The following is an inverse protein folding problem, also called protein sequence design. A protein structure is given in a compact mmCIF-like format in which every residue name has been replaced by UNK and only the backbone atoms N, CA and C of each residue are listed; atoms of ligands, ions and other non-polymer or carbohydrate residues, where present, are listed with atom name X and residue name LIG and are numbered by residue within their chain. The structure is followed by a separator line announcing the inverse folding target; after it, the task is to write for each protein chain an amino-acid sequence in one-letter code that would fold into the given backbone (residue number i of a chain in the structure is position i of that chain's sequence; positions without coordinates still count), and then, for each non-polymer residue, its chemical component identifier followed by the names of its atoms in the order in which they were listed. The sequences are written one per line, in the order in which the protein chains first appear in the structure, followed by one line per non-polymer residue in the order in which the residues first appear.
data_IF_276990312649
#
_entry.id   IF_276990312649
#
_cell.length_a   1.000
_cell.length_b   1.000
_cell.length_c   1.000
_cell.angle_alpha   90.00
_cell.angle_beta   90.00
_cell.angle_gamma   90.00
#
_symmetry.space_group_name_H-M   'P 1'
#
loop_
_entity.id
_entity.type
_entity.pdbx_description
1 polymer ?
#
# COMPACT_ATOMS: atom_id res chain seq x y z
N UNK A 1 24.74 -7.70 -6.34
CA UNK A 1 23.03 -6.45 -6.56
C UNK A 1 23.65 -4.75 -5.98
N UNK A 2 24.03 -4.06 -7.57
CA UNK A 2 24.98 -3.11 -7.34
C UNK A 2 24.38 -1.63 -6.92
N UNK A 3 23.00 -2.12 -6.95
CA UNK A 3 21.71 -0.95 -5.52
C UNK A 3 21.00 -1.47 -4.46
N UNK A 4 21.54 -1.09 -3.37
CA UNK A 4 20.56 -1.67 -2.19
C UNK A 4 19.24 -1.33 -2.53
N UNK A 5 18.23 -2.30 -2.57
CA UNK A 5 16.98 -1.91 -2.25
C UNK A 5 16.73 -1.81 -1.30
N UNK A 6 17.03 -1.55 -0.36
CA UNK A 6 16.90 -1.17 1.54
C UNK A 6 17.96 -0.27 2.02
N UNK A 7 17.54 1.16 2.09
CA UNK A 7 18.38 1.83 2.97
C UNK A 7 18.84 1.20 4.11
N UNK A 8 20.41 1.48 4.00
CA UNK A 8 21.38 1.53 5.68
C UNK A 8 20.43 1.30 6.74
N UNK A 9 19.72 2.52 6.75
CA UNK A 9 19.69 2.88 7.68
C UNK A 9 18.20 1.96 8.18
N UNK A 10 18.16 1.69 9.79
CA UNK A 10 17.18 0.58 10.37
C UNK A 10 15.83 1.68 10.46
N UNK A 11 16.20 2.73 10.20
CA UNK A 11 14.60 2.95 10.64
C UNK A 11 13.89 3.72 8.87
N UNK A 12 15.15 4.13 8.12
CA UNK A 12 14.13 3.97 6.96
C UNK A 12 13.70 2.40 6.27
N UNK A 13 14.67 1.65 7.03
CA UNK A 13 14.00 0.29 5.97
C UNK A 13 12.93 -0.10 7.24
N UNK A 14 12.64 0.33 7.99
CA UNK A 14 11.22 -0.30 8.79
C UNK A 14 10.06 0.64 8.24
N UNK A 15 10.34 2.23 7.61
CA UNK A 15 8.87 2.64 7.00
C UNK A 15 8.78 1.72 5.99
N UNK A 16 9.87 1.66 4.90
CA UNK A 16 9.67 1.02 3.89
C UNK A 16 8.85 -0.51 3.82
N UNK A 17 9.27 -0.95 4.51
CA UNK A 17 8.87 -2.35 5.31
C UNK A 17 7.36 -2.40 5.38
N UNK A 18 6.53 -0.98 6.56
CA UNK A 18 5.36 -0.74 6.37
C UNK A 18 4.86 -0.33 5.50
N UNK A 19 5.37 0.46 4.56
CA UNK A 19 4.35 0.83 3.18
C UNK A 19 4.09 -0.53 2.60
N UNK A 20 5.30 -1.19 1.90
CA UNK A 20 5.10 -2.07 1.46
C UNK A 20 3.90 -3.04 2.22
N UNK A 21 4.11 -3.22 3.53
CA UNK A 21 3.38 -4.31 4.27
C UNK A 21 1.56 -3.51 4.22
N UNK A 22 1.65 -2.20 4.05
CA UNK A 22 0.15 -1.79 3.78
C UNK A 22 -0.28 -2.35 2.41
N UNK A 23 0.44 -1.40 1.57
CA UNK A 23 0.20 -2.25 0.25
C UNK A 23 -0.49 -3.63 0.06
N UNK A 24 0.63 -4.33 0.26
CA UNK A 24 0.66 -5.67 -0.16
C UNK A 24 -0.41 -6.92 0.84
N UNK A 25 -0.57 -6.34 2.33
CA UNK A 25 -1.35 -6.99 3.02
C UNK A 25 -2.77 -6.49 3.24
N UNK A 26 -2.79 -4.97 3.52
CA UNK A 26 -3.86 -4.09 3.54
C UNK A 26 -4.82 -3.55 2.86
N UNK A 27 -4.38 -3.78 1.13
CA UNK A 27 -5.08 -3.43 -0.09
C UNK A 27 -5.14 -4.22 -1.04
N UNK A 28 -4.25 -5.32 -1.64
CA UNK A 28 -4.13 -6.41 -2.52
C UNK A 28 -5.13 -7.33 -2.47
N UNK A 29 -4.97 -7.51 -0.99
CA UNK A 29 -5.90 -8.78 -0.68
C UNK A 29 -7.15 -9.08 -0.93
N UNK A 30 -7.61 -7.42 -0.22
CA UNK A 30 -9.11 -6.86 -0.40
C UNK A 30 -9.69 -6.36 -1.00
N UNK A 31 -9.11 -6.00 -2.25
CA UNK A 31 -8.96 -6.06 -3.95
C UNK A 31 -9.16 -7.57 -4.82
N UNK A 32 -8.56 -8.37 -4.24
CA UNK A 32 -8.35 -9.52 -4.89
C UNK A 32 -10.25 -10.07 -6.14
N UNK A 33 -9.60 -10.29 -6.74
CA UNK A 33 -10.92 -10.67 -7.48
C UNK A 33 -12.30 -11.73 -7.01
N UNK A 34 -11.20 -12.66 -6.57
CA UNK A 34 -12.19 -13.66 -5.65
C UNK A 34 -13.45 -13.07 -4.59
N UNK A 35 -12.41 -11.77 -3.78
CA UNK A 35 -13.12 -11.36 -2.65
C UNK A 35 -14.34 -10.25 -3.30
N UNK A 36 -14.18 -9.36 -4.37
CA UNK A 36 -15.00 -8.87 -5.08
C UNK A 36 -16.37 -9.80 -5.67
N UNK A 37 -16.01 -11.20 -6.29
CA UNK A 37 -16.88 -12.04 -7.25
C UNK A 37 -17.37 -12.36 -5.80
N UNK A 38 -17.34 -12.73 -4.45
CA UNK A 38 -17.77 -12.77 -3.27
C UNK A 38 -18.84 -11.56 -2.93
N UNK A 39 -18.54 -10.68 -2.89
CA UNK A 39 -19.00 -9.40 -2.58
C UNK A 39 -20.27 -9.63 -2.85
N UNK A 40 -19.77 -9.21 -4.37
CA UNK A 40 -20.95 -9.02 -5.82
C UNK A 40 -21.86 -10.57 -5.36
N UNK A 41 -22.10 -11.51 -5.40
CA UNK A 41 -22.65 -12.57 -5.40
C UNK A 41 -23.31 -12.63 -3.78
N UNK A 42 -23.40 -11.83 -3.08
CA UNK A 42 -24.00 -11.54 -1.55
C UNK A 42 -24.64 -10.30 -1.59
N UNK A 43 -24.36 -9.02 -2.27
CA UNK A 43 -24.52 -8.30 -1.02
C UNK A 43 -24.93 -7.53 -2.76
N UNK A 44 -24.46 -7.64 -3.55
CA UNK A 44 -24.80 -7.28 -5.21
C UNK A 44 -24.14 -6.51 -5.81
N UNK A 45 -24.00 -5.98 -7.08
CA UNK A 45 -23.33 -5.65 -8.31
C UNK A 45 -23.01 -4.05 -7.73
N UNK A 46 -23.89 -3.21 -6.98
CA UNK A 46 -23.08 -1.84 -6.64
C UNK A 46 -22.62 -1.75 -5.20
N UNK A 47 -22.56 -2.89 -4.66
CA UNK A 47 -21.41 -3.29 -3.45
C UNK A 47 -19.89 -3.16 -3.46
N UNK A 48 -19.83 -4.08 -4.55
CA UNK A 48 -18.33 -4.28 -5.49
C UNK A 48 -17.79 -3.25 -5.52
N UNK A 49 -18.31 -2.05 -5.77
CA UNK A 49 -17.42 -0.94 -6.00
C UNK A 49 -17.25 0.31 -4.68
N UNK A 50 -18.56 0.50 -4.07
CA UNK A 50 -18.02 0.64 -2.77
C UNK A 50 -16.99 0.10 -1.83
N UNK A 51 -17.27 -1.19 -1.85
CA UNK A 51 -16.18 -1.68 -1.14
C UNK A 51 -14.29 -1.09 -1.76
N UNK A 52 -14.08 -1.73 -2.64
CA UNK A 52 -13.01 -1.21 -3.58
C UNK A 52 -12.55 0.24 -2.93
N UNK A 53 -13.53 1.05 -3.17
CA UNK A 53 -13.41 2.59 -2.91
C UNK A 53 -12.68 2.45 -1.76
N UNK A 54 -13.77 2.28 -0.44
CA UNK A 54 -13.64 1.99 0.88
C UNK A 54 -12.24 1.41 1.18
N UNK A 55 -11.51 -0.12 0.60
CA UNK A 55 -10.47 0.08 0.85
C UNK A 55 -9.33 0.29 0.38
N UNK A 56 -8.94 1.07 -0.76
CA UNK A 56 -8.29 1.84 -1.22
C UNK A 56 -8.34 3.27 -0.66
N UNK A 57 -9.09 3.68 0.07
CA UNK A 57 -9.10 5.07 0.80
C UNK A 57 -8.60 4.59 2.03
N UNK A 58 -8.96 3.51 2.73
CA UNK A 58 -8.28 3.48 3.79
C UNK A 58 -6.94 2.70 3.98
N UNK A 59 -6.37 2.49 2.86
CA UNK A 59 -4.96 2.27 2.86
C UNK A 59 -3.96 3.22 2.42
N UNK A 60 -4.55 4.47 1.62
CA UNK A 60 -3.73 5.19 0.91
C UNK A 60 -3.52 6.62 2.00
N UNK A 61 -4.66 6.44 2.91
CA UNK A 61 -5.01 7.08 4.37
C UNK A 61 -3.42 7.41 5.10
N UNK A 62 -3.83 5.59 5.18
CA UNK A 62 -2.35 4.76 6.32
C UNK A 62 -1.40 5.17 5.36
N UNK A 63 -1.44 5.25 4.40
CA UNK A 63 -0.01 5.21 3.56
C UNK A 63 -0.13 6.85 4.10
N UNK A 64 -0.39 7.68 3.51
CA UNK A 64 -0.39 9.36 3.69
C UNK A 64 0.26 9.92 4.82
N UNK A 65 -0.94 9.11 5.92
CA UNK A 65 0.11 9.24 7.51
C UNK A 65 1.53 9.06 7.68
N UNK A 66 2.05 7.80 7.19
CA UNK A 66 2.90 7.47 7.13
C UNK A 66 4.23 8.13 7.02
N UNK A 67 4.35 8.42 5.44
CA UNK A 67 4.54 9.31 5.03
C UNK A 67 4.74 10.47 4.74
N UNK A 68 4.11 11.38 5.82
CA UNK A 68 3.65 12.75 6.12
C UNK A 68 4.85 13.22 7.29
N UNK A 69 5.40 12.13 7.85
CA UNK A 69 6.40 12.72 8.72
C UNK A 69 8.14 12.42 7.80
N UNK A 70 7.69 11.83 6.87
CA UNK A 70 9.32 11.08 6.19
C UNK A 70 9.35 11.85 4.77
N UNK A 71 8.85 13.38 4.60
CA UNK A 71 8.92 13.95 2.97
C UNK A 71 10.37 14.45 2.88
N UNK A 72 11.16 13.30 2.12
CA UNK A 72 11.61 13.57 1.16
C UNK A 72 11.07 13.54 -0.48
N UNK A 73 11.69 13.98 -1.67
CA UNK A 73 11.35 13.63 -2.71
C UNK A 73 10.78 12.16 -2.99
N UNK A 74 11.01 11.85 -2.07
CA UNK A 74 10.13 10.30 -2.42
C UNK A 74 9.94 9.54 -0.88
N UNK A 75 9.83 8.44 -0.58
CA UNK A 75 9.48 8.13 0.78
C UNK A 75 10.70 7.74 1.42
N UNK A 76 11.97 7.88 0.45
CA UNK A 76 13.24 7.70 1.00
C UNK A 76 14.38 8.41 0.50
N UNK A 77 13.95 9.95 0.06
CA UNK A 77 15.21 10.65 -1.15
C UNK A 77 14.96 9.89 -2.53
N UNK A 78 15.47 10.83 -3.27
CA UNK A 78 15.82 10.94 -4.66
C UNK A 78 16.01 9.69 -5.63
N UNK A 79 15.61 8.54 -4.96
CA UNK A 79 16.44 6.91 -5.67
C UNK A 79 15.14 6.35 -5.58
N UNK A 80 14.86 4.88 -6.30
CA UNK A 80 13.16 4.45 -6.41
C UNK A 80 13.70 2.76 -5.55
N UNK A 81 12.75 3.26 -4.43
CA UNK A 81 13.13 2.00 -3.77
C UNK A 81 11.90 1.19 -3.73
N UNK A 82 11.82 -0.20 -3.31
CA UNK A 82 10.59 -1.30 -3.44
C UNK A 82 9.19 -0.82 -2.97
N UNK A 83 8.89 0.27 -2.63
CA UNK A 83 7.81 0.75 -2.53
C UNK A 83 7.09 1.31 -3.69
N UNK A 84 7.58 1.67 -4.81
CA UNK A 84 7.43 2.10 -5.60
C UNK A 84 7.20 0.56 -7.20
N UNK A 85 7.38 -0.79 -6.91
CA UNK A 85 6.98 -1.93 -7.07
C UNK A 85 5.61 -2.15 -6.76
#
# INVERSE_FOLDING_TARGET
PQHPLLPTDIHKRAINFQAVSIVSSSIQPLQNLSLLTYIEGKAGPDEKLSWVQSVIKKGFTALEKLLKEHTGRFATGDEVFMVHC
#
